data_IF_508562374364
#
_entry.id   IF_508562374364
#
_cell.length_a   1.000
_cell.length_b   1.000
_cell.length_c   1.000
_cell.angle_alpha   90.00
_cell.angle_beta   90.00
_cell.angle_gamma   90.00
#
_symmetry.space_group_name_H-M   'P 1'
#
loop_
_entity.id
_entity.type
_entity.pdbx_description
1 polymer ?
#
# COMPACT_ATOMS: atom_id res chain seq x y z
N UNK A 1 19.56 -25.33 0.60
CA UNK A 1 19.36 -23.93 0.05
C UNK A 1 20.39 -23.75 -0.83
N UNK A 2 21.36 -24.43 -0.89
CA UNK A 2 22.47 -23.85 -2.01
C UNK A 2 21.94 -23.80 -3.36
N UNK A 3 21.27 -24.77 -3.86
CA UNK A 3 20.27 -24.85 -4.98
C UNK A 3 19.98 -23.23 -5.45
N UNK A 4 19.07 -22.50 -4.30
CA UNK A 4 18.64 -21.17 -4.81
C UNK A 4 19.77 -19.97 -4.58
N UNK A 5 20.75 -20.21 -3.67
CA UNK A 5 21.47 -19.07 -3.51
C UNK A 5 23.01 -19.19 -4.38
N UNK A 6 22.97 -20.27 -4.72
CA UNK A 6 24.41 -20.33 -6.07
C UNK A 6 23.65 -20.30 -7.66
N UNK A 7 22.47 -19.84 -7.84
CA UNK A 7 21.79 -20.11 -9.05
C UNK A 7 22.24 -18.95 -10.19
N UNK A 8 22.49 -18.67 -11.17
CA UNK A 8 22.92 -18.01 -12.04
C UNK A 8 21.47 -17.49 -12.79
N UNK A 9 21.06 -15.97 -12.87
CA UNK A 9 19.78 -15.31 -13.24
C UNK A 9 20.41 -14.76 -14.90
N UNK A 10 19.34 -14.88 -16.19
CA UNK A 10 19.45 -14.60 -17.26
C UNK A 10 19.20 -13.30 -17.13
N UNK A 11 19.37 -12.73 -17.42
CA UNK A 11 18.95 -10.86 -17.89
C UNK A 11 18.35 -10.76 -19.00
N UNK A 12 17.39 -10.18 -19.32
CA UNK A 12 16.82 -9.67 -20.82
C UNK A 12 15.73 -8.50 -20.14
N UNK A 13 15.36 -7.92 -21.85
CA UNK A 13 14.55 -7.13 -21.82
C UNK A 13 13.34 -6.53 -20.64
N UNK A 14 12.91 -6.05 -20.23
CA UNK A 14 11.71 -6.10 -19.15
C UNK A 14 10.15 -5.81 -20.25
N UNK A 15 10.23 -5.69 -21.36
CA UNK A 15 8.84 -5.42 -22.06
C UNK A 15 8.06 -4.66 -21.22
N UNK A 16 8.69 -3.16 -20.06
CA UNK A 16 8.21 -2.39 -19.81
C UNK A 16 8.77 -1.17 -20.35
N UNK A 17 7.99 -0.26 -21.37
CA UNK A 17 8.37 0.73 -21.74
C UNK A 17 9.14 1.37 -20.88
N UNK A 18 9.01 2.07 -19.66
CA UNK A 18 9.26 3.15 -19.18
C UNK A 18 10.95 2.34 -18.33
N UNK A 19 10.94 1.48 -17.84
CA UNK A 19 11.90 0.85 -17.21
C UNK A 19 13.08 0.20 -18.29
N UNK A 20 12.97 -0.50 -19.68
CA UNK A 20 13.63 -0.47 -21.01
C UNK A 20 14.31 0.95 -21.67
N UNK A 21 13.39 1.66 -21.20
CA UNK A 21 13.64 3.29 -21.62
C UNK A 21 15.27 3.97 -20.73
N UNK A 22 14.78 3.25 -19.36
CA UNK A 22 15.61 3.65 -17.98
C UNK A 22 16.81 2.47 -18.36
N UNK A 23 16.91 1.95 -19.30
CA UNK A 23 18.47 0.73 -19.18
C UNK A 23 17.95 -0.50 -18.24
N UNK A 24 16.98 -0.71 -17.96
CA UNK A 24 16.58 -1.85 -16.97
C UNK A 24 16.41 -2.99 -17.95
N UNK A 25 17.15 -4.16 -17.00
CA UNK A 25 16.74 -5.18 -17.05
C UNK A 25 16.02 -6.40 -16.29
N UNK A 26 15.45 -7.44 -16.86
CA UNK A 26 14.61 -8.30 -16.09
C UNK A 26 15.38 -9.89 -15.80
N UNK A 27 15.28 -10.69 -14.66
CA UNK A 27 15.13 -11.69 -14.49
C UNK A 27 14.15 -12.36 -13.53
N UNK A 28 14.25 -13.57 -14.06
CA UNK A 28 13.37 -14.92 -12.92
C UNK A 28 14.51 -15.28 -11.68
N UNK A 29 14.18 -15.37 -10.69
CA UNK A 29 14.92 -15.85 -9.67
C UNK A 29 13.92 -17.08 -9.32
N UNK A 30 14.62 -18.54 -8.76
CA UNK A 30 14.15 -19.40 -8.51
C UNK A 30 14.08 -19.65 -6.84
N UNK A 31 12.75 -19.97 -6.24
CA UNK A 31 12.67 -19.93 -4.58
C UNK A 31 11.82 -21.25 -4.79
N UNK A 32 11.68 -21.59 -3.26
CA UNK A 32 11.38 -22.45 -2.72
C UNK A 32 9.86 -22.08 -2.89
N UNK A 33 8.86 -22.95 -2.86
CA UNK A 33 7.40 -22.47 -2.52
C UNK A 33 7.29 -22.23 -1.00
N UNK A 34 7.33 -23.25 -0.56
CA UNK A 34 7.59 -23.27 1.10
C UNK A 34 9.32 -23.61 1.70
N UNK A 35 9.09 -23.10 2.28
CA UNK A 35 10.86 -22.61 2.60
C UNK A 35 10.71 -23.61 4.02
N UNK A 36 9.93 -24.27 4.51
CA UNK A 36 10.33 -25.68 5.43
C UNK A 36 10.29 -26.79 4.78
N UNK A 37 10.13 -26.84 3.40
CA UNK A 37 10.43 -27.72 2.79
C UNK A 37 11.02 -27.26 1.23
N UNK A 38 12.35 -27.03 1.68
CA UNK A 38 13.21 -26.48 0.64
C UNK A 38 13.37 -27.21 -0.97
N UNK A 39 13.30 -28.31 -0.71
CA UNK A 39 13.82 -29.66 -1.52
C UNK A 39 12.29 -30.09 -2.96
N UNK A 40 10.99 -29.58 -2.08
CA UNK A 40 9.69 -29.73 -2.87
C UNK A 40 9.42 -28.65 -3.76
N UNK A 41 8.22 -28.06 -4.13
CA UNK A 41 7.73 -27.34 -4.88
C UNK A 41 8.56 -26.17 -5.27
N UNK A 42 8.87 -25.27 -6.68
CA UNK A 42 9.33 -24.03 -6.69
C UNK A 42 8.66 -22.89 -7.08
N UNK A 43 9.12 -21.52 -6.91
CA UNK A 43 8.50 -20.99 -8.14
C UNK A 43 9.19 -19.48 -8.40
N UNK A 44 8.95 -19.09 -8.78
CA UNK A 44 10.09 -17.83 -9.82
C UNK A 44 9.25 -16.53 -9.37
N UNK A 45 10.35 -15.68 -8.90
CA UNK A 45 10.10 -14.18 -8.35
C UNK A 45 10.72 -13.36 -9.35
N UNK A 46 9.72 -12.65 -9.90
CA UNK A 46 10.68 -12.05 -11.00
C UNK A 46 11.14 -10.57 -10.32
N UNK A 47 12.49 -10.31 -10.72
CA UNK A 47 13.11 -8.59 -10.30
C UNK A 47 13.69 -8.34 -11.50
N UNK A 48 14.04 -6.54 -11.17
CA UNK A 48 14.20 -5.92 -12.56
C UNK A 48 15.98 -5.03 -11.60
N UNK A 49 16.08 -4.47 -12.83
CA UNK A 49 17.78 -4.00 -12.54
C UNK A 49 17.90 -2.72 -13.42
N UNK A 50 18.31 -1.92 -12.78
CA UNK A 50 18.68 -0.18 -12.96
C UNK A 50 20.26 -0.59 -12.57
N UNK A 51 21.71 -0.72 -13.31
CA UNK A 51 22.48 -1.05 -13.05
C UNK A 51 22.98 0.28 -12.10
N UNK A 52 24.23 0.43 -11.18
CA UNK A 52 24.74 2.00 -10.73
C UNK A 52 25.10 2.22 -12.38
N UNK A 53 24.74 3.79 -11.90
CA UNK A 53 25.41 5.22 -13.28
C UNK A 53 27.05 5.03 -13.08
N UNK A 54 27.62 4.71 -12.08
CA UNK A 54 29.03 4.26 -11.82
C UNK A 54 29.56 3.46 -11.14
N UNK A 55 29.95 2.52 -12.31
CA UNK A 55 30.64 0.91 -11.97
C UNK A 55 31.76 0.99 -10.60
N UNK A 56 32.49 1.87 -10.62
CA UNK A 56 33.90 1.90 -9.88
C UNK A 56 33.28 2.64 -8.58
N UNK A 57 32.19 3.13 -8.40
CA UNK A 57 31.61 3.75 -7.32
C UNK A 57 30.72 3.11 -6.44
N UNK A 58 30.57 1.79 -7.62
CA UNK A 58 29.41 0.66 -6.99
C UNK A 58 29.07 0.20 -5.89
N UNK A 59 28.65 0.63 -4.71
CA UNK A 59 28.80 -0.21 -3.32
C UNK A 59 27.72 -1.33 -3.15
N UNK A 60 26.74 -1.81 -3.64
CA UNK A 60 25.79 -2.29 -3.53
C UNK A 60 24.05 -2.74 -4.36
N UNK A 61 23.22 -3.06 -3.92
CA UNK A 61 21.90 -3.56 -4.49
C UNK A 61 21.26 -2.31 -3.59
N UNK A 62 20.29 -1.61 -3.65
CA UNK A 62 19.22 -1.07 -3.50
C UNK A 62 17.67 -1.65 -3.95
N UNK A 63 17.46 -2.34 -3.29
CA UNK A 63 15.47 -3.06 -3.00
C UNK A 63 14.67 -1.91 -2.80
N UNK A 64 13.54 -1.79 -3.93
CA UNK A 64 12.81 -1.30 -3.53
C UNK A 64 11.61 -2.08 -3.63
N UNK A 65 10.21 -1.46 -2.81
CA UNK A 65 9.13 -2.33 -2.73
C UNK A 65 7.85 -1.10 -2.49
N UNK A 66 6.89 -0.93 -3.26
CA UNK A 66 6.26 0.27 -3.30
C UNK A 66 4.98 -0.11 -2.33
N UNK A 67 5.06 -0.87 -1.83
CA UNK A 67 3.90 -1.79 -0.65
C UNK A 67 2.59 -2.18 -1.48
N UNK A 68 1.31 -1.75 -1.35
CA UNK A 68 0.25 -2.63 -1.53
C UNK A 68 -0.11 -2.97 -0.42
N UNK A 69 -0.07 -4.91 0.14
CA UNK A 69 0.48 -5.65 -0.40
C UNK A 69 -0.26 -5.82 -1.71
N UNK A 70 0.36 -6.47 -3.10
CA UNK A 70 -0.10 -6.67 -3.70
C UNK A 70 -0.19 -6.21 -5.24
N UNK A 71 1.02 -4.82 -5.18
CA UNK A 71 1.46 -3.67 -6.42
C UNK A 71 2.66 -4.44 -6.94
N UNK A 72 2.50 -4.71 -7.99
CA UNK A 72 3.98 -5.20 -8.59
C UNK A 72 5.27 -3.87 -8.37
N UNK A 73 6.27 -4.27 -8.28
CA UNK A 73 7.38 -3.38 -7.50
C UNK A 73 8.37 -3.77 -8.81
N UNK A 74 8.28 -4.44 -9.96
CA UNK A 74 9.55 -4.25 -11.40
C UNK A 74 10.45 -2.69 -11.46
N UNK A 75 8.68 -1.81 -11.77
CA UNK A 75 9.01 -0.42 -12.30
C UNK A 75 9.35 0.36 -10.89
N UNK A 76 8.57 -0.17 -9.75
CA UNK A 76 9.45 1.45 -9.00
C UNK A 76 10.64 2.32 -8.85
N UNK A 77 11.59 0.94 -9.40
CA UNK A 77 12.91 1.72 -9.15
C UNK A 77 13.05 2.97 -10.48
N UNK A 78 12.23 3.15 -11.23
CA UNK A 78 12.40 3.87 -11.92
C UNK A 78 11.40 5.28 -11.44
N UNK A 79 10.10 5.35 -11.22
CA UNK A 79 9.91 6.12 -10.28
C UNK A 79 10.83 6.56 -8.87
N UNK A 80 11.54 5.59 -8.29
CA UNK A 80 12.58 6.64 -7.57
C UNK A 80 14.01 6.92 -8.43
N UNK A 81 13.78 6.68 -9.46
CA UNK A 81 14.82 7.94 -10.68
C UNK A 81 15.00 9.34 -10.18
N UNK A 82 13.05 9.70 -10.01
CA UNK A 82 12.90 10.44 -10.17
C UNK A 82 13.36 11.95 -8.50
N UNK A 83 13.29 10.96 -7.66
CA UNK A 83 13.93 11.38 -6.19
C UNK A 83 15.53 11.01 -5.72
N UNK A 84 15.32 10.38 -6.32
CA UNK A 84 17.09 9.64 -5.87
C UNK A 84 17.79 10.59 -6.62
N UNK A 85 18.49 10.97 -5.72
CA UNK A 85 20.11 11.85 -6.19
C UNK A 85 20.84 11.24 -7.12
N UNK A 86 21.64 11.81 -7.84
CA UNK A 86 22.36 11.53 -9.03
C UNK A 86 23.75 10.32 -8.21
N UNK A 87 24.70 10.33 -6.73
CA UNK A 87 25.17 10.39 -6.26
C UNK A 87 24.75 9.20 -5.33
N UNK A 88 23.46 9.04 -5.16
CA UNK A 88 22.80 7.51 -5.14
C UNK A 88 22.37 6.70 -5.95
N UNK A 89 22.07 7.24 -7.28
CA UNK A 89 21.87 6.17 -8.16
C UNK A 89 23.27 5.71 -9.07
N UNK A 90 23.96 6.28 -9.00
CA UNK A 90 25.81 6.37 -9.04
C UNK A 90 26.35 4.90 -8.38
N UNK A 91 25.66 4.78 -7.16
CA UNK A 91 26.53 3.95 -5.96
C UNK A 91 25.60 2.35 -6.09
N UNK A 92 24.52 2.83 -6.60
CA UNK A 92 23.59 1.19 -6.21
C UNK A 92 22.83 1.17 -7.81
N UNK A 93 23.14 -0.51 -8.09
CA UNK A 93 22.22 -1.01 -8.65
C UNK A 93 20.59 -1.10 -8.16
N UNK A 94 19.61 -0.50 -8.98
CA UNK A 94 18.41 -0.13 -8.10
C UNK A 94 17.57 -1.85 -8.44
N UNK A 95 17.16 -2.37 -7.94
CA UNK A 95 16.89 -3.84 -7.89
C UNK A 95 14.87 -3.66 -7.16
N UNK A 96 14.20 -3.71 -8.31
CA UNK A 96 12.86 -3.81 -8.31
C UNK A 96 12.36 -5.33 -8.06
N UNK A 97 11.29 -5.90 -7.17
CA UNK A 97 11.12 -6.96 -7.10
C UNK A 97 9.28 -6.77 -7.15
N UNK A 98 8.49 -8.07 -8.18
CA UNK A 98 7.50 -7.90 -7.75
C UNK A 98 7.26 -9.55 -6.73
N UNK A 99 6.78 -9.39 -5.16
CA UNK A 99 6.44 -10.37 -4.56
C UNK A 99 6.02 -11.66 -5.36
N UNK A 100 5.86 -13.04 -3.91
CA UNK A 100 5.35 -13.88 -4.70
C UNK A 100 4.12 -14.17 -4.95
N UNK A 101 3.65 -14.44 -5.83
CA UNK A 101 2.17 -14.69 -6.48
C UNK A 101 1.89 -12.85 -6.74
N UNK A 102 2.70 -11.89 -7.04
CA UNK A 102 2.21 -10.65 -7.65
C UNK A 102 2.84 -10.35 -8.72
N UNK A 103 2.30 -10.01 -10.07
CA UNK A 103 2.74 -9.40 -10.96
C UNK A 103 3.00 -10.54 -11.84
N UNK A 104 4.58 -10.64 -12.19
CA UNK A 104 5.14 -11.37 -13.31
C UNK A 104 5.70 -12.75 -12.40
N UNK A 105 5.77 -12.64 -11.04
CA UNK A 105 6.07 -14.02 -9.97
C UNK A 105 5.05 -14.96 -10.23
N UNK A 106 5.30 -16.01 -10.32
CA UNK A 106 4.48 -17.36 -9.74
C UNK A 106 3.95 -17.19 -8.61
N UNK A 107 2.89 -18.32 -8.44
CA UNK A 107 1.99 -18.67 -7.80
C UNK A 107 0.82 -18.34 -7.31
N UNK A 108 0.05 -16.73 -7.89
CA UNK A 108 -1.18 -16.04 -7.84
C UNK A 108 -2.27 -16.28 -8.88
N UNK A 109 -2.64 -16.94 -9.22
CA UNK A 109 -3.67 -17.13 -9.82
C UNK A 109 -4.70 -15.60 -9.59
N UNK A 110 -5.32 -15.07 -10.44
CA UNK A 110 -6.08 -14.34 -10.30
C UNK A 110 -7.32 -14.92 -10.01
N UNK A 111 -7.82 -14.23 -9.19
CA UNK A 111 -9.43 -15.43 -8.61
C UNK A 111 -10.08 -15.25 -9.19
N UNK A 112 -10.26 -13.96 -10.32
CA UNK A 112 -11.87 -13.72 -11.24
C UNK A 112 -12.35 -12.86 -10.87
N UNK A 113 -12.29 -12.25 -9.53
CA UNK A 113 -13.28 -11.31 -9.01
C UNK A 113 -13.62 -10.16 -10.00
N UNK A 114 -14.84 -9.69 -9.60
CA UNK A 114 -15.58 -8.51 -9.96
C UNK A 114 -16.51 -7.63 -9.18
N UNK A 115 -16.42 -6.80 -9.17
CA UNK A 115 -15.16 -5.85 -9.20
C UNK A 115 -13.96 -6.45 -8.54
N UNK A 116 -12.83 -5.93 -8.70
CA UNK A 116 -11.75 -6.76 -8.57
C UNK A 116 -10.97 -6.41 -7.09
N UNK A 117 -11.78 -5.57 -6.31
CA UNK A 117 -11.02 -5.00 -4.95
C UNK A 117 -11.77 -5.96 -3.95
N UNK A 118 -11.38 -6.62 -2.90
CA UNK A 118 -11.66 -6.84 -1.69
C UNK A 118 -12.02 -5.99 -0.43
N UNK A 119 -11.38 -4.64 -0.57
CA UNK A 119 -11.99 -3.77 0.23
C UNK A 119 -13.23 -2.50 -0.36
N UNK A 120 -14.07 -3.14 1.00
CA UNK A 120 -15.40 -2.45 0.55
C UNK A 120 -15.98 -2.13 1.63
N UNK A 121 -16.70 -0.81 1.41
CA UNK A 121 -17.57 -0.71 2.82
C UNK A 121 -18.95 -1.66 2.75
N UNK A 122 -19.11 -1.95 4.43
CA UNK A 122 -20.77 -2.56 4.46
C UNK A 122 -21.65 -1.62 4.15
N UNK A 123 -21.92 -0.15 4.29
CA UNK A 123 -22.72 0.68 3.73
C UNK A 123 -23.63 0.72 4.82
N UNK A 124 -24.77 1.21 4.68
CA UNK A 124 -25.19 2.24 5.62
C UNK A 124 -26.10 1.24 6.24
N UNK A 125 -26.67 0.29 6.37
CA UNK A 125 -27.78 -0.62 6.95
C UNK A 125 -27.30 -2.35 7.06
N UNK A 126 -28.12 -2.85 7.44
CA UNK A 126 -27.47 -4.65 8.07
C UNK A 126 -27.55 -5.22 6.87
N UNK A 127 -28.92 -4.85 5.70
CA UNK A 127 -29.17 -5.72 4.66
C UNK A 127 -27.36 -5.86 3.82
N UNK A 128 -27.19 -4.60 3.73
CA UNK A 128 -26.02 -3.66 3.29
C UNK A 128 -24.41 -5.20 3.52
N UNK A 129 -24.48 -4.70 5.06
CA UNK A 129 -23.68 -5.67 5.64
C UNK A 129 -23.97 -7.30 5.36
N UNK A 130 -24.98 -7.41 5.52
CA UNK A 130 -25.21 -9.03 4.99
C UNK A 130 -24.46 -9.61 3.89
N UNK A 131 -24.98 -8.73 2.59
CA UNK A 131 -25.21 -8.94 1.44
C UNK A 131 -23.12 -9.26 1.39
N UNK A 132 -22.48 -8.27 2.16
CA UNK A 132 -21.24 -8.15 1.76
C UNK A 132 -20.57 -9.23 2.54
N UNK A 133 -20.57 -9.78 3.84
CA UNK A 133 -20.37 -10.77 4.30
C UNK A 133 -20.66 -12.26 3.32
N UNK A 134 -21.82 -11.84 2.65
CA UNK A 134 -21.83 -13.18 2.18
C UNK A 134 -21.15 -13.06 0.33
N UNK A 135 -20.57 -11.51 0.34
CA UNK A 135 -19.51 -11.20 -1.01
C UNK A 135 -18.06 -11.97 -0.76
N UNK A 136 -17.56 -11.08 0.60
CA UNK A 136 -16.66 -11.99 1.66
C UNK A 136 -16.29 -13.04 1.08
N UNK A 137 -17.05 -13.86 1.73
CA UNK A 137 -17.05 -15.44 1.89
C UNK A 137 -16.74 -16.05 0.33
N UNK A 138 -17.49 -14.89 -0.54
CA UNK A 138 -17.70 -15.74 -2.17
C UNK A 138 -15.90 -15.62 -2.81
N UNK A 139 -15.30 -14.34 -2.53
CA UNK A 139 -14.30 -13.71 -2.84
C UNK A 139 -13.46 -15.13 -2.11
N UNK A 140 -12.98 -15.10 -1.31
CA UNK A 140 -12.37 -15.92 -0.76
C UNK A 140 -12.53 -17.37 -1.31
N UNK A 141 -13.48 -18.13 -1.19
CA UNK A 141 -13.54 -19.20 -1.56
C UNK A 141 -13.60 -19.28 -3.31
N UNK A 142 -13.33 -18.12 -4.19
CA UNK A 142 -13.64 -18.45 -5.21
C UNK A 142 -11.87 -18.13 -5.97
N UNK A 143 -11.31 -17.70 -4.52
CA UNK A 143 -9.56 -17.91 -4.46
C UNK A 143 -9.10 -18.92 -3.84
N UNK A 144 -9.72 -19.98 -3.25
CA UNK A 144 -9.41 -21.33 -2.66
C UNK A 144 -9.74 -21.97 -3.02
N UNK A 145 -10.13 -22.10 -4.36
CA UNK A 145 -10.96 -23.50 -5.29
C UNK A 145 -9.49 -23.72 -6.14
N UNK A 146 -8.56 -23.00 -6.32
CA UNK A 146 -7.38 -23.49 -6.77
C UNK A 146 -6.35 -24.27 -5.75
N UNK A 147 -4.94 -24.26 -6.06
CA UNK A 147 -4.21 -24.58 -5.11
C UNK A 147 -3.91 -23.78 -3.77
N UNK A 148 -4.56 -24.24 -2.97
CA UNK A 148 -4.67 -23.05 -1.71
C UNK A 148 -3.41 -23.71 -0.91
N UNK A 149 -2.50 -25.02 -1.02
CA UNK A 149 -1.61 -24.80 -0.22
C UNK A 149 -0.63 -24.06 -1.00
N UNK A 150 -0.66 -23.96 -2.19
CA UNK A 150 0.36 -22.59 -2.70
C UNK A 150 0.07 -21.18 -2.49
N UNK A 151 -0.97 -20.86 -2.43
CA UNK A 151 -1.52 -19.54 -1.95
C UNK A 151 -1.38 -19.20 -0.05
N UNK A 152 -1.36 -20.10 0.52
CA UNK A 152 -1.34 -20.10 1.80
C UNK A 152 0.35 -19.78 2.10
N UNK A 153 1.40 -19.97 1.11
CA UNK A 153 3.09 -19.49 1.10
C UNK A 153 3.20 -18.55 0.42
N UNK A 154 1.89 -17.71 0.06
CA UNK A 154 2.20 -16.28 -0.49
C UNK A 154 2.31 -14.76 0.87
N UNK A 155 3.38 -15.16 1.67
CA UNK A 155 3.13 -14.07 2.77
C UNK A 155 4.23 -13.48 2.88
N UNK A 156 4.21 -12.09 3.36
CA UNK A 156 5.23 -11.33 4.01
C UNK A 156 6.88 -12.03 4.49
N UNK A 157 6.54 -13.23 5.36
CA UNK A 157 8.04 -13.92 5.76
C UNK A 157 8.73 -14.40 4.76
N UNK A 158 8.00 -15.58 3.86
CA UNK A 158 8.09 -15.85 3.25
C UNK A 158 8.55 -14.79 1.91
N UNK A 159 7.99 -13.87 1.68
CA UNK A 159 8.61 -12.82 0.50
C UNK A 159 9.76 -12.06 1.48
N UNK A 160 10.41 -12.41 2.71
CA UNK A 160 11.45 -11.70 3.46
C UNK A 160 12.06 -12.28 2.73
N UNK A 161 12.26 -14.22 3.06
CA UNK A 161 13.39 -14.81 2.92
C UNK A 161 13.74 -14.93 1.22
N UNK A 162 12.92 -14.68 0.32
CA UNK A 162 13.10 -14.18 -1.44
C UNK A 162 13.98 -13.12 -1.58
N UNK A 163 13.71 -11.64 -0.18
CA UNK A 163 14.36 -10.36 -0.36
C UNK A 163 16.20 -11.46 -0.32
N UNK A 164 16.20 -12.34 1.28
CA UNK A 164 17.66 -12.68 1.33
C UNK A 164 18.06 -13.68 -0.41
N UNK A 165 17.59 -14.29 -0.70
CA UNK A 165 17.50 -15.37 -1.98
C UNK A 165 18.27 -14.29 -3.14
N UNK A 166 17.12 -13.40 -3.26
CA UNK A 166 18.05 -12.31 -4.05
C UNK A 166 19.05 -11.27 -4.07
N UNK A 167 19.18 -11.20 -2.50
CA UNK A 167 20.41 -10.35 -2.26
C UNK A 167 21.74 -11.08 -2.80
N UNK A 168 21.70 -12.49 -1.82
CA UNK A 168 22.80 -13.65 -2.83
C UNK A 168 22.99 -14.13 -4.23
N UNK A 169 21.78 -14.16 -4.65
CA UNK A 169 21.97 -14.24 -5.81
C UNK A 169 22.31 -13.41 -6.84
N UNK A 170 22.46 -12.10 -6.61
CA UNK A 170 23.00 -10.75 -7.22
C UNK A 170 24.29 -10.65 -6.59
N UNK A 171 25.11 -11.60 -5.34
CA UNK A 171 26.21 -11.48 -5.16
C UNK A 171 26.62 -10.08 -3.75
N UNK A 172 25.24 -10.04 -3.19
CA UNK A 172 25.43 -8.51 -2.49
C UNK A 172 25.71 -9.46 -0.69
N UNK A 173 26.64 -8.89 -0.43
CA UNK A 173 26.84 -9.54 1.11
C UNK A 173 25.68 -9.08 1.97
N UNK A 174 25.24 -7.84 1.87
CA UNK A 174 23.96 -7.24 2.23
C UNK A 174 23.08 -6.39 1.31
N UNK A 175 22.23 -5.85 1.71
CA UNK A 175 20.70 -5.62 1.26
C UNK A 175 20.43 -4.10 1.68
N UNK A 176 20.83 -3.29 0.28
CA UNK A 176 19.94 -1.57 0.84
C UNK A 176 18.53 -1.67 0.96
N UNK A 177 17.60 -1.17 1.32
CA UNK A 177 15.84 -0.92 1.24
C UNK A 177 15.42 0.09 1.13
N UNK A 178 14.66 0.26 0.59
CA UNK A 178 13.29 1.09 0.44
C UNK A 178 11.97 0.54 0.37
N UNK A 179 11.53 1.06 1.41
CA UNK A 179 9.99 0.05 1.42
C UNK A 179 8.83 1.37 1.89
N UNK A 180 7.77 1.33 0.91
CA UNK A 180 6.98 2.12 1.23
C UNK A 180 5.80 1.13 1.74
N UNK A 181 4.60 2.37 2.76
CA UNK A 181 3.24 1.64 2.97
C UNK A 181 3.67 0.30 3.35
N UNK A 182 3.11 -0.79 2.85
CA UNK A 182 3.41 -2.47 3.34
C UNK A 182 4.74 -2.40 3.22
N UNK A 183 5.85 -2.24 1.76
CA UNK A 183 7.12 -2.50 1.98
C UNK A 183 8.02 -1.85 3.46
N UNK A 184 7.44 -1.20 3.69
CA UNK A 184 7.63 -1.10 5.53
C UNK A 184 7.59 -1.99 6.44
N UNK A 185 6.37 -2.64 6.43
CA UNK A 185 6.37 -3.82 7.09
C UNK A 185 7.13 -5.00 6.83
N UNK A 186 6.91 -5.42 5.23
CA UNK A 186 8.45 -5.82 4.57
C UNK A 186 9.73 -5.87 4.64
N UNK A 187 10.33 -4.61 5.60
CA UNK A 187 11.60 -4.05 5.65
C UNK A 187 11.37 -4.91 7.09
N UNK A 188 10.76 -4.33 7.62
CA UNK A 188 10.72 -4.49 9.14
C UNK A 188 10.91 -5.79 9.64
N UNK A 189 9.87 -6.80 8.96
CA UNK A 189 10.30 -8.34 9.23
C UNK A 189 11.49 -9.00 8.45
N UNK A 190 12.33 -8.05 7.35
CA UNK A 190 13.30 -8.83 7.03
C UNK A 190 14.59 -8.07 7.28
N UNK A 191 14.07 -7.19 8.11
CA UNK A 191 15.33 -6.61 9.54
C UNK A 191 15.15 -7.40 10.94
N UNK A 192 14.47 -8.07 11.04
CA UNK A 192 13.64 -8.98 12.24
C UNK A 192 14.80 -10.43 11.92
N UNK A 193 14.52 -10.94 10.71
CA UNK A 193 15.08 -11.84 10.30
C UNK A 193 16.21 -12.49 10.06
N UNK A 194 16.53 -11.22 9.39
CA UNK A 194 18.27 -10.87 8.70
C UNK A 194 18.89 -10.13 8.91
N UNK A 195 18.96 -9.37 10.13
CA UNK A 195 19.89 -8.54 10.90
C UNK A 195 20.79 -7.98 10.05
N UNK A 196 22.07 -9.14 10.11
CA UNK A 196 23.18 -9.05 9.65
C UNK A 196 22.55 -8.84 8.20
N UNK A 197 22.19 -9.03 7.09
CA UNK A 197 22.05 -8.80 5.93
C UNK A 197 21.07 -7.57 5.82
N UNK A 198 21.14 -6.58 6.28
CA UNK A 198 20.69 -5.20 6.60
C UNK A 198 22.10 -4.29 5.72
N UNK A 199 22.17 -3.88 5.18
CA UNK A 199 23.02 -2.23 4.62
C UNK A 199 22.23 -1.12 5.59
N UNK A 200 21.54 -0.54 4.39
CA UNK A 200 20.64 1.07 4.54
C UNK A 200 19.29 0.73 4.33
N UNK A 201 18.16 0.81 5.23
CA UNK A 201 17.02 0.36 5.13
C UNK A 201 16.50 1.78 5.50
N UNK A 202 15.56 2.53 4.66
CA UNK A 202 14.55 3.23 4.50
C UNK A 202 13.07 2.75 4.59
N UNK A 203 12.19 3.37 5.41
CA UNK A 203 10.60 2.99 5.93
C UNK A 203 9.91 4.54 5.45
N UNK A 204 9.37 4.48 4.60
CA UNK A 204 8.41 5.52 4.11
C UNK A 204 7.44 5.39 4.41
N UNK A 205 6.50 5.98 5.35
CA UNK A 205 4.55 5.50 5.70
C UNK A 205 4.86 4.60 5.99
N UNK A 206 4.97 4.35 7.27
CA UNK A 206 5.18 3.26 8.25
C UNK A 206 4.47 2.43 8.89
N UNK A 207 4.21 1.19 8.55
CA UNK A 207 3.41 0.20 9.54
C UNK A 207 3.45 -0.13 10.85
N UNK A 208 2.66 -0.18 11.97
CA UNK A 208 3.23 -0.58 13.08
C UNK A 208 2.85 -2.48 13.07
N UNK A 209 3.93 -3.25 12.93
CA UNK A 209 4.29 -4.43 12.70
C UNK A 209 3.08 -5.07 13.82
N UNK A 210 2.77 -4.92 14.75
CA UNK A 210 1.66 -5.64 15.73
C UNK A 210 0.34 -5.08 15.32
N UNK A 211 0.00 -4.08 14.35
CA UNK A 211 -1.57 -3.75 13.69
C UNK A 211 -1.82 -4.41 12.62
N UNK A 212 -0.65 -4.89 11.98
CA UNK A 212 -0.40 -5.43 10.38
C UNK A 212 -1.34 -6.60 10.64
N UNK A 213 -2.71 -7.19 9.64
CA UNK A 213 -3.48 -6.25 8.59
C UNK A 213 -4.82 -5.73 9.28
N UNK A 214 -5.53 -6.51 9.79
CA UNK A 214 -6.75 -6.18 10.51
C UNK A 214 -6.43 -5.08 11.18
N UNK A 215 -6.00 -4.86 12.25
CA UNK A 215 -5.56 -3.80 13.19
C UNK A 215 -5.43 -2.15 12.37
N UNK A 216 -4.01 -2.30 11.18
CA UNK A 216 -4.27 -1.00 10.38
C UNK A 216 -5.67 -0.75 9.54
N UNK A 217 -6.19 -1.88 9.03
CA UNK A 217 -7.41 -1.41 8.37
C UNK A 217 -8.14 -0.62 9.10
N UNK A 218 -8.82 -1.00 10.22
CA UNK A 218 -9.67 -0.48 10.98
C UNK A 218 -8.89 0.82 12.14
N UNK A 219 -7.59 1.23 11.83
CA UNK A 219 -7.38 2.48 12.04
C UNK A 219 -7.13 3.44 11.03
N UNK A 220 -7.65 3.63 9.45
CA UNK A 220 -7.94 3.97 8.76
C UNK A 220 -9.80 4.88 9.13
N UNK A 221 -10.78 4.17 9.30
CA UNK A 221 -11.74 4.79 9.74
C UNK A 221 -11.36 6.18 10.85
N UNK A 222 -10.87 6.45 11.94
CA UNK A 222 -10.46 7.64 12.32
C UNK A 222 -9.52 8.47 11.55
N UNK A 223 -8.58 7.84 10.54
CA UNK A 223 -7.53 8.69 9.93
C UNK A 223 -8.48 9.20 8.35
N UNK A 224 -9.20 8.54 7.91
CA UNK A 224 -9.83 9.21 6.85
C UNK A 224 -10.77 9.94 6.89
N UNK A 225 -11.23 10.46 8.18
CA UNK A 225 -12.70 10.49 8.88
C UNK A 225 -11.77 12.55 9.25
N UNK A 226 -10.58 12.42 9.19
CA UNK A 226 -9.33 13.31 10.01
C UNK A 226 -8.77 14.05 8.39
N UNK A 227 -8.76 12.86 7.43
CA UNK A 227 -8.55 13.18 5.97
C UNK A 227 -9.49 13.97 5.17
N UNK A 228 -10.77 13.51 5.54
CA UNK A 228 -11.88 14.19 4.90
C UNK A 228 -12.17 15.69 5.83
N UNK A 229 -11.96 15.87 6.88
CA UNK A 229 -12.15 17.20 8.24
C UNK A 229 -11.08 17.95 7.10
N UNK A 230 -9.74 17.77 6.51
CA UNK A 230 -8.53 18.35 5.96
C UNK A 230 -9.31 18.88 4.92
N UNK A 231 -9.99 18.13 3.92
CA UNK A 231 -10.41 18.50 2.65
C UNK A 231 -11.87 19.24 2.54
N UNK A 232 -12.15 19.42 3.80
CA UNK A 232 -13.10 19.88 3.70
C UNK A 232 -13.30 21.37 4.26
N UNK A 233 -12.37 21.59 5.05
CA UNK A 233 -11.71 23.21 5.12
C UNK A 233 -10.99 23.44 3.51
N UNK A 234 -10.34 22.75 2.99
CA UNK A 234 -10.12 23.11 1.38
C UNK A 234 -11.10 23.43 0.55
N UNK A 235 -12.27 22.34 0.66
CA UNK A 235 -13.55 22.46 -0.38
C UNK A 235 -14.06 23.79 0.22
N UNK A 236 -14.68 24.04 1.68
CA UNK A 236 -15.32 25.45 1.78
C UNK A 236 -15.21 26.76 1.70
N UNK A 237 -13.13 26.82 1.18
CA UNK A 237 -13.14 28.06 0.86
C UNK A 237 -13.49 28.16 -0.80
N UNK A 238 -13.69 26.68 -1.79
CA UNK A 238 -13.55 27.14 -3.19
C UNK A 238 -15.40 26.92 -2.86
N UNK A 239 -16.40 26.97 -1.85
CA UNK A 239 -17.78 26.49 -2.67
C UNK A 239 -18.40 27.58 -3.69
N UNK A 240 -17.57 29.09 -4.00
CA UNK A 240 -18.38 29.29 -5.56
C UNK A 240 -18.06 28.25 -6.51
N UNK A 241 -17.10 27.59 -6.38
CA UNK A 241 -16.75 26.86 -7.68
C UNK A 241 -17.59 24.87 -7.52
N UNK A 242 -17.63 24.43 -5.86
CA UNK A 242 -18.10 23.60 -6.10
C UNK A 242 -19.80 23.64 -5.42
N UNK A 243 -20.19 24.48 -4.62
CA UNK A 243 -21.51 24.48 -3.72
C UNK A 243 -21.55 23.66 -3.17
N UNK A 244 -20.63 22.94 -1.98
CA UNK A 244 -20.47 22.08 -1.02
C UNK A 244 -21.24 22.23 -0.21
N UNK A 245 -20.85 23.89 0.17
CA UNK A 245 -21.44 24.63 1.84
C UNK A 245 -19.95 25.59 1.93
N UNK A 246 -20.02 26.21 2.67
CA UNK A 246 -19.10 27.72 3.04
C UNK A 246 -18.66 27.15 4.37
N UNK A 247 -18.55 25.97 4.79
CA UNK A 247 -18.03 25.12 6.33
C UNK A 247 -17.40 24.09 6.40
N UNK A 248 -16.10 24.13 6.54
CA UNK A 248 -16.32 22.10 6.69
C UNK A 248 -17.38 21.68 7.45
N UNK A 249 -18.03 21.82 8.10
CA UNK A 249 -18.74 21.23 8.85
C UNK A 249 -20.01 21.10 7.80
N UNK A 250 -19.88 21.93 7.03
CA UNK A 250 -21.52 21.77 5.95
C UNK A 250 -21.20 20.98 4.28
N UNK A 251 -19.73 21.26 4.09
CA UNK A 251 -19.20 20.26 3.44
C UNK A 251 -19.13 18.51 3.95
N UNK A 252 -19.00 18.41 4.95
CA UNK A 252 -19.27 17.40 5.67
C UNK A 252 -20.44 16.93 5.47
N UNK A 253 -21.85 17.41 5.59
CA UNK A 253 -22.80 17.63 5.78
C UNK A 253 -23.29 16.77 4.30
N UNK A 254 -22.48 17.97 3.18
CA UNK A 254 -22.80 16.89 1.86
C UNK A 254 -22.38 15.66 1.57
N UNK A 255 -20.97 15.36 1.59
CA UNK A 255 -20.59 14.03 1.83
C UNK A 255 -21.41 13.27 2.03
N UNK A 256 -21.91 13.04 3.43
CA UNK A 256 -22.63 12.12 4.20
C UNK A 256 -24.61 11.99 3.52
N UNK A 257 -25.13 13.25 3.58
CA UNK A 257 -25.85 13.42 2.57
C UNK A 257 -25.76 12.34 0.94
N UNK A 258 -24.57 12.56 0.35
CA UNK A 258 -24.34 11.92 -1.40
C UNK A 258 -24.62 10.49 -0.81
N UNK A 259 -23.88 9.83 0.97
CA UNK A 259 -23.24 8.57 1.08
C UNK A 259 -24.71 8.30 1.20
N UNK A 260 -26.15 8.65 1.95
CA UNK A 260 -27.02 8.49 2.27
C UNK A 260 -28.16 8.26 1.15
N UNK A 261 -27.76 9.28 -0.25
CA UNK A 261 -28.62 9.17 -1.15
C UNK A 261 -28.21 7.95 -2.08
N UNK A 262 -27.07 7.80 -2.17
CA UNK A 262 -26.42 5.86 -3.11
C UNK A 262 -26.86 5.48 -2.18
N UNK A 263 -26.92 5.36 -1.22
CA UNK A 263 -27.22 4.11 -0.25
C UNK A 263 -29.06 3.57 -0.94
N UNK A 264 -29.75 4.90 -0.98
CA UNK A 264 -31.63 4.84 -2.01
C UNK A 264 -31.32 4.56 -3.54
N UNK A 265 -30.44 5.44 -3.89
CA UNK A 265 -30.63 5.19 -5.14
C UNK A 265 -29.40 4.88 -6.02
N UNK A 266 -28.44 4.13 -6.22
CA UNK A 266 -27.06 4.48 -6.79
C UNK A 266 -27.19 4.91 -8.43
N UNK A 267 -26.05 4.99 -8.40
CA UNK A 267 -25.77 5.79 -9.66
C UNK A 267 -24.60 5.22 -10.72
N UNK A 268 -25.16 5.12 -12.28
CA UNK A 268 -24.55 3.94 -12.86
C UNK A 268 -23.58 5.29 -13.55
N UNK A 269 -22.08 5.14 -13.45
CA UNK A 269 -20.80 5.98 -14.17
C UNK A 269 -20.30 4.71 -15.17
N UNK A 270 -20.40 5.22 -16.28
CA UNK A 270 -19.42 4.50 -17.10
C UNK A 270 -19.71 2.71 -17.22
N UNK A 271 -20.99 2.62 -17.32
CA UNK A 271 -21.51 0.86 -16.75
C UNK A 271 -21.28 0.30 -15.38
N UNK A 272 -20.67 1.08 -14.47
CA UNK A 272 -20.03 0.75 -12.97
C UNK A 272 -21.32 1.09 -11.93
N UNK A 273 -21.95 0.66 -11.07
CA UNK A 273 -22.65 0.93 -10.02
C UNK A 273 -21.63 1.60 -8.92
N UNK A 274 -21.94 3.21 -8.58
CA UNK A 274 -21.73 3.68 -7.58
C UNK A 274 -22.64 3.38 -6.64
N UNK A 275 -22.19 3.24 -5.23
CA UNK A 275 -23.58 2.60 -4.23
C UNK A 275 -22.70 3.68 -3.17
N UNK A 276 -23.32 3.92 -1.83
CA UNK A 276 -22.71 3.69 -0.35
C UNK A 276 -21.71 2.73 0.09
N UNK A 277 -21.41 1.34 -0.42
CA UNK A 277 -20.48 0.49 -0.48
C UNK A 277 -18.84 1.08 -1.34
N UNK A 278 -18.85 1.78 -2.02
CA UNK A 278 -17.72 2.11 -3.18
C UNK A 278 -17.19 3.11 -2.81
N UNK A 279 -18.60 4.46 -2.41
CA UNK A 279 -18.19 5.54 -2.24
C UNK A 279 -16.87 6.01 -1.11
N UNK A 280 -16.91 5.06 -0.33
CA UNK A 280 -15.90 5.45 1.04
C UNK A 280 -14.92 4.88 0.64
N UNK A 281 -14.98 4.02 -0.18
CA UNK A 281 -13.45 3.63 -1.13
C UNK A 281 -12.97 4.63 -2.22
N UNK A 282 -13.37 5.00 -2.91
CA UNK A 282 -13.65 6.28 -3.80
C UNK A 282 -12.46 7.13 -2.97
N UNK A 283 -13.40 7.73 -2.14
CA UNK A 283 -13.05 9.03 -1.13
C UNK A 283 -11.54 8.66 -0.47
N UNK A 284 -11.43 7.04 0.32
CA UNK A 284 -10.43 6.96 0.38
C UNK A 284 -9.48 6.83 -0.34
N UNK A 285 -9.06 6.19 -1.44
CA UNK A 285 -7.88 6.40 -2.42
C UNK A 285 -7.73 8.44 -3.07
N UNK A 286 -8.88 9.09 -2.78
CA UNK A 286 -8.63 10.16 -3.31
C UNK A 286 -7.76 11.07 -1.72
N UNK A 287 -8.17 11.14 -0.63
CA UNK A 287 -8.13 11.65 0.01
C UNK A 287 -6.88 11.13 0.47
N UNK A 288 -5.95 10.57 0.48
CA UNK A 288 -4.32 10.34 1.03
C UNK A 288 -3.73 10.99 0.40
N UNK A 289 -3.95 12.18 -0.42
CA UNK A 289 -2.85 13.06 -0.73
C UNK A 289 -3.48 14.66 -0.97
N UNK A 290 -3.14 15.12 -0.49
CA UNK A 290 -3.51 16.62 -0.54
C UNK A 290 -3.41 17.09 -2.05
N UNK A 291 -2.50 16.77 -2.82
CA UNK A 291 -2.50 16.88 -4.32
C UNK A 291 -3.46 17.03 -4.93
N UNK A 292 -4.81 15.80 -4.43
CA UNK A 292 -5.87 15.03 -4.95
C UNK A 292 -7.02 16.03 -4.46
N UNK A 293 -6.81 17.65 -4.28
CA UNK A 293 -8.30 18.10 -3.21
C UNK A 293 -9.27 18.00 -4.43
N UNK A 294 -8.71 18.75 -5.19
CA UNK A 294 -9.42 19.35 -6.70
C UNK A 294 -10.04 18.09 -7.57
N UNK A 295 -9.32 16.87 -7.52
CA UNK A 295 -9.80 15.58 -8.22
C UNK A 295 -10.85 15.27 -7.09
N UNK A 296 -10.73 14.97 -5.86
CA UNK A 296 -11.71 14.91 -4.89
C UNK A 296 -12.99 15.42 -5.13
N UNK A 297 -12.79 17.28 -4.95
CA UNK A 297 -14.02 17.83 -5.52
C UNK A 297 -14.58 17.79 -6.74
N UNK A 298 -13.94 17.45 -7.91
CA UNK A 298 -14.66 16.99 -9.27
C UNK A 298 -15.45 15.90 -9.06
N UNK A 299 -14.79 14.79 -8.40
CA UNK A 299 -15.41 13.24 -8.12
C UNK A 299 -16.80 13.62 -7.64
N UNK A 300 -16.83 14.51 -6.06
CA UNK A 300 -17.98 15.14 -5.48
C UNK A 300 -19.10 15.20 -6.28
N UNK A 301 -18.44 16.36 -6.97
CA UNK A 301 -19.41 17.12 -7.52
C UNK A 301 -20.48 16.39 -8.60
N UNK A 302 -19.37 15.42 -9.63
CA UNK A 302 -19.91 14.75 -10.37
C UNK A 302 -21.00 13.42 -9.81
N UNK A 303 -20.19 13.02 -8.74
CA UNK A 303 -21.51 11.77 -7.70
C UNK A 303 -22.77 12.55 -7.28
N UNK A 304 -22.57 14.06 -7.01
CA UNK A 304 -23.53 14.83 -6.81
C UNK A 304 -24.68 15.07 -7.47
N UNK A 305 -24.21 15.39 -9.17
CA UNK A 305 -25.00 16.15 -9.88
C UNK A 305 -25.75 14.61 -10.33
N UNK A 306 -25.27 13.29 -10.80
CA UNK A 306 -25.55 12.14 -11.04
C UNK A 306 -26.70 11.47 -10.23
N UNK A 307 -26.47 11.62 -8.77
CA UNK A 307 -27.68 11.31 -7.60
C UNK A 307 -28.70 12.77 -7.55
N UNK A 308 -28.36 13.56 -8.07
CA UNK A 308 -30.04 14.36 -8.08
C UNK A 308 -30.38 13.97 -9.50
N UNK A 309 -29.90 13.27 -10.33
CA UNK A 309 -30.73 13.65 -11.93
C UNK A 309 -30.04 13.94 -12.89
N UNK A 310 -29.24 14.86 -12.86
CA UNK A 310 -28.38 15.88 -13.46
C UNK A 310 -27.71 14.52 -14.69
N UNK A 311 -28.07 14.40 -15.95
CA UNK A 311 -27.23 13.86 -17.28
C UNK A 311 -26.10 14.10 -17.01
N UNK A 312 -24.81 12.98 -16.69
CA UNK A 312 -23.15 13.45 -16.38
C UNK A 312 -22.78 12.60 -18.24
N UNK A 313 -22.40 13.72 -18.82
CA UNK A 313 -21.93 13.00 -19.93
C UNK A 313 -20.48 13.27 -19.93
N UNK A 314 -19.87 13.96 -19.18
CA UNK A 314 -18.16 13.56 -18.89
C UNK A 314 -17.84 13.35 -17.62
N UNK A 315 -17.32 12.30 -17.79
CA UNK A 315 -16.39 11.84 -16.36
C UNK A 315 -15.38 12.70 -16.16
N UNK A 316 -14.96 12.62 -14.73
CA UNK A 316 -13.71 13.18 -14.64
C UNK A 316 -12.91 11.66 -14.96
N UNK A 317 -11.46 11.85 -15.81
CA UNK A 317 -10.56 10.66 -15.81
C UNK A 317 -10.06 9.87 -15.17
N UNK A 318 -10.16 10.74 -13.31
CA UNK A 318 -9.30 10.18 -12.57
C UNK A 318 -10.67 8.85 -12.20
N UNK A 319 -12.14 9.16 -12.04
CA UNK A 319 -13.14 8.43 -11.73
C UNK A 319 -13.27 7.17 -13.05
N UNK A 320 -13.09 7.97 -14.01
CA UNK A 320 -13.80 6.77 -15.21
C UNK A 320 -12.56 5.65 -15.30
N UNK A 321 -11.10 6.06 -14.94
CA UNK A 321 -10.30 5.27 -14.97
C UNK A 321 -10.11 4.46 -13.62
N UNK A 322 -10.74 4.83 -12.45
CA UNK A 322 -10.65 3.73 -10.86
C UNK A 322 -11.84 3.06 -11.53
N UNK A 323 -13.24 3.67 -11.77
CA UNK A 323 -14.01 2.61 -12.33
C UNK A 323 -14.19 1.80 -13.37
N UNK A 324 -13.21 2.00 -14.39
CA UNK A 324 -12.61 1.03 -15.48
C UNK A 324 -11.52 -0.10 -14.48
N UNK A 325 -10.36 0.52 -13.41
CA UNK A 325 -9.86 -0.32 -13.35
C UNK A 325 -10.61 -1.43 -11.97
N UNK A 326 -11.60 -1.24 -11.13
CA UNK A 326 -12.14 -1.81 -10.70
C UNK A 326 -13.11 -2.67 -11.41
N UNK A 327 -13.41 -2.95 -12.80
CA UNK A 327 -14.01 -3.75 -13.73
C UNK A 327 -13.38 -4.69 -14.31
N UNK A 328 -12.56 -4.49 -14.38
CA UNK A 328 -11.24 -4.60 -15.64
C UNK A 328 -9.94 -5.55 -15.08
N UNK A 329 -9.67 -5.20 -13.90
CA UNK A 329 -8.72 -5.25 -13.00
C UNK A 329 -8.64 -5.77 -11.59
N UNK A 330 -8.22 -7.22 -11.34
CA UNK A 330 -8.34 -7.78 -10.11
C UNK A 330 -7.03 -7.79 -9.03
N UNK A 331 -6.66 -7.25 -7.70
CA UNK A 331 -6.20 -7.44 -6.74
C UNK A 331 -6.51 -8.28 -5.69
N UNK A 332 -6.43 -9.57 -6.44
CA UNK A 332 -6.47 -10.94 -5.08
C UNK A 332 -5.27 -11.23 -5.06
N UNK A 333 -4.03 -10.46 -4.90
CA UNK A 333 -2.98 -10.45 -4.53
C UNK A 333 -2.82 -10.24 -3.04
N UNK A 334 -3.36 -9.09 -3.23
CA UNK A 334 -3.66 -8.59 -1.37
C UNK A 334 -4.17 -9.09 -0.78
N UNK A 335 -5.18 -9.82 -1.45
CA UNK A 335 -5.55 -11.21 -0.41
C UNK A 335 -4.67 -12.41 -0.14
N UNK A 336 -4.04 -12.20 -1.04
CA UNK A 336 -3.06 -13.59 -0.71
C UNK A 336 -2.20 -13.76 0.29
N UNK A 337 -1.68 -12.04 0.18
CA UNK A 337 -0.77 -11.73 1.54
C UNK A 337 -1.40 -11.30 2.76
N UNK A 338 -2.20 -10.26 2.69
CA UNK A 338 -2.77 -9.74 3.77
C UNK A 338 -3.27 -10.64 4.55
N UNK A 339 -4.01 -11.90 3.79
CA UNK A 339 -4.85 -12.85 4.89
C UNK A 339 -4.02 -14.04 5.13
N UNK A 340 -2.75 -14.19 4.35
CA UNK A 340 -2.27 -15.27 4.68
C UNK A 340 -0.86 -14.91 5.88
N UNK A 341 -0.91 -13.59 6.63
CA UNK A 341 0.26 -12.97 6.93
C UNK A 341 -0.80 -13.04 8.51
N UNK A 342 -2.14 -12.03 8.87
CA UNK A 342 -2.71 -12.29 9.45
C UNK A 342 -3.91 -12.80 9.84
N UNK A 343 -4.62 -13.70 11.11
CA UNK A 343 -5.32 -14.05 11.28
C UNK A 343 -6.65 -13.11 11.84
N UNK A 344 -7.87 -12.97 10.91
CA UNK A 344 -9.23 -11.98 10.56
C UNK A 344 -10.17 -12.95 11.73
N UNK A 345 -10.69 -12.25 12.84
CA UNK A 345 -11.75 -13.17 13.59
C UNK A 345 -12.60 -13.53 12.41
N UNK A 346 -13.48 -14.93 12.57
CA UNK A 346 -14.07 -15.34 12.01
C UNK A 346 -15.63 -14.86 11.70
N UNK A 347 -15.83 -14.53 13.06
CA UNK A 347 -17.17 -13.77 13.31
C UNK A 347 -18.56 -13.06 12.54
N UNK A 348 -19.22 -12.79 11.95
CA UNK A 348 -20.07 -11.86 11.33
C UNK A 348 -19.99 -10.69 12.42
N UNK A 349 -21.13 -11.13 13.54
CA UNK A 349 -21.72 -10.25 14.23
C UNK A 349 -20.82 -9.39 15.06
N UNK A 350 -19.34 -9.77 15.19
CA UNK A 350 -18.47 -8.90 15.73
C UNK A 350 -18.00 -7.56 15.12
N UNK A 351 -18.27 -7.86 13.71
CA UNK A 351 -18.21 -6.50 12.48
C UNK A 351 -18.90 -5.79 12.76
N UNK A 352 -20.20 -6.40 12.29
CA UNK A 352 -21.86 -5.38 12.67
C UNK A 352 -21.40 -4.83 14.19
N UNK A 353 -21.17 -5.35 15.07
CA UNK A 353 -20.92 -4.24 16.48
C UNK A 353 -19.72 -3.22 16.01
N UNK A 354 -18.92 -3.67 15.83
CA UNK A 354 -17.52 -2.86 15.66
C UNK A 354 -18.20 -1.39 15.19
N UNK A 355 -18.63 -1.95 13.55
CA UNK A 355 -19.35 -0.82 12.18
C UNK A 355 -20.26 0.25 13.55
N UNK A 356 -20.93 -0.38 14.38
CA UNK A 356 -22.26 0.25 14.83
C UNK A 356 -21.84 1.32 16.30
N UNK A 357 -20.72 0.45 16.58
CA UNK A 357 -19.78 1.44 17.68
C UNK A 357 -19.12 2.77 17.18
N UNK A 358 -18.46 2.50 16.20
CA UNK A 358 -17.75 3.86 15.13
C UNK A 358 -18.83 4.61 14.67
N UNK A 359 -19.95 4.33 14.09
CA UNK A 359 -20.80 5.05 13.55
C UNK A 359 -20.95 6.59 13.68
N UNK A 360 -20.89 6.79 15.06
CA UNK A 360 -21.21 8.46 14.97
C UNK A 360 -19.88 9.23 15.23
N UNK A 361 -18.84 8.38 15.57
CA UNK A 361 -17.60 9.17 15.30
C UNK A 361 -16.96 8.97 13.30
N UNK A 362 -17.40 8.00 13.18
CA UNK A 362 -16.61 7.66 11.74
C UNK A 362 -17.62 7.39 10.89
N UNK A 363 -18.64 8.33 10.48
CA UNK A 363 -20.00 7.72 9.52
C UNK A 363 -19.64 8.09 8.61
N UNK A 364 -18.72 8.22 7.58
CA UNK A 364 -17.78 7.70 6.13
C UNK A 364 -17.16 6.79 6.36
N UNK A 365 -16.46 6.52 7.07
CA UNK A 365 -15.08 5.56 6.74
C UNK A 365 -15.22 4.07 7.69
N UNK A 366 -16.03 4.69 8.94
CA UNK A 366 -16.17 3.26 10.16
C UNK A 366 -16.92 1.96 9.49
N UNK A 367 -17.51 2.22 8.56
CA UNK A 367 -18.31 0.92 7.97
C UNK A 367 -17.36 0.31 6.36
N UNK A 368 -16.04 1.34 6.36
CA UNK A 368 -15.30 0.80 5.23
C UNK A 368 -14.00 0.25 6.12
N UNK A 369 -13.50 0.67 7.33
CA UNK A 369 -12.37 0.22 8.42
C UNK A 369 -12.66 -0.92 8.98
N UNK A 370 -14.19 -0.92 9.73
CA UNK A 370 -14.57 -2.25 10.26
C UNK A 370 -15.58 -3.31 9.62
N UNK A 371 -15.50 -3.51 8.40
CA UNK A 371 -16.27 -4.35 7.32
C UNK A 371 -15.60 -5.57 7.80
N UNK A 372 -16.04 -6.71 7.24
CA UNK A 372 -15.78 -8.11 7.40
C UNK A 372 -15.60 -8.04 5.52
N UNK A 373 -14.42 -9.07 6.12
CA UNK A 373 -13.43 -8.80 4.22
C UNK A 373 -13.01 -10.46 4.00
N UNK A 374 -12.63 -10.91 2.98
CA UNK A 374 -12.13 -12.22 2.55
C UNK A 374 -11.29 -12.91 3.23
N UNK A 375 -10.65 -12.40 4.33
CA UNK A 375 -9.82 -12.90 4.98
C UNK A 375 -9.93 -13.35 6.40
N UNK A 376 -11.71 -12.82 6.93
CA UNK A 376 -12.38 -13.87 8.01
C UNK A 376 -13.08 -15.05 7.20
N UNK A 377 -12.56 -15.38 6.03
CA UNK A 377 -13.02 -16.53 5.20
C UNK A 377 -12.13 -17.62 4.85
N UNK A 378 -10.48 -17.14 5.04
CA UNK A 378 -9.35 -17.68 4.94
C UNK A 378 -8.47 -18.57 5.66
N UNK A 379 -7.82 -19.25 5.24
CA UNK A 379 -7.29 -20.36 6.48
C UNK A 379 -6.27 -19.44 7.17
N UNK A 380 -5.96 -19.97 8.09
CA UNK A 380 -5.06 -19.47 9.37
C UNK A 380 -3.49 -19.20 8.73
N UNK A 381 -2.89 -18.40 8.51
CA UNK A 381 -1.60 -18.61 8.56
C UNK A 381 -0.56 -19.48 9.07
N UNK A 382 -0.02 -19.75 7.87
CA UNK A 382 1.27 -21.03 7.97
C UNK A 382 2.15 -20.87 9.33
N UNK A 383 2.61 -20.03 9.35
CA UNK A 383 3.54 -19.17 10.54
C UNK A 383 2.71 -17.87 10.78
N UNK A 384 3.06 -17.90 12.31
CA UNK A 384 2.35 -16.94 13.17
C UNK A 384 3.44 -15.29 12.73
N UNK A 385 2.53 -14.52 12.48
CA UNK A 385 2.51 -12.90 12.47
C UNK A 385 4.60 -13.09 13.29
N UNK A 386 5.37 -12.41 12.62
CA UNK A 386 6.30 -11.71 12.72
C UNK A 386 6.46 -10.92 14.22
N UNK A 387 7.03 -11.08 15.65
CA UNK A 387 7.04 -10.00 16.23
C UNK A 387 8.70 -9.15 15.73
N UNK A 388 8.36 -8.11 15.45
CA UNK A 388 9.57 -6.97 15.25
C UNK A 388 10.00 -6.39 16.33
N UNK A 389 11.11 -6.50 16.93
CA UNK A 389 11.84 -6.39 18.29
C UNK A 389 13.21 -6.32 17.65
N UNK A 390 14.03 -4.84 17.20
CA UNK A 390 15.46 -5.05 17.22
C UNK A 390 16.21 -3.39 16.99
N UNK A 391 17.28 -3.74 17.00
CA UNK A 391 18.37 -2.65 16.63
C UNK A 391 19.12 -2.28 15.64
N UNK A 392 18.26 -2.99 14.66
CA UNK A 392 19.02 -2.44 12.85
C UNK A 392 18.50 -0.90 12.68
N UNK A 393 20.11 -0.24 12.36
CA UNK A 393 19.73 0.89 12.00
C UNK A 393 18.65 0.93 10.63
N UNK A 394 17.91 1.90 10.62
CA UNK A 394 16.99 2.68 10.06
C UNK A 394 16.55 3.97 9.45
N UNK A 395 16.02 4.34 8.70
CA UNK A 395 15.60 5.69 8.18
C UNK A 395 13.46 5.29 8.43
N UNK A 396 13.14 6.23 9.52
CA UNK A 396 11.24 5.83 9.40
C UNK A 396 11.63 7.60 9.25
N UNK A 397 10.15 7.27 7.60
CA UNK A 397 10.10 8.54 7.72
C UNK A 397 8.40 8.72 7.38
N UNK A 398 7.81 9.76 7.73
CA UNK A 398 6.17 9.66 8.22
C UNK A 398 5.38 11.11 8.55
N UNK A 399 4.54 11.11 7.37
CA UNK A 399 3.58 12.10 7.57
C UNK A 399 2.41 12.21 8.64
N UNK A 400 2.84 13.42 9.00
CA UNK A 400 1.59 13.51 10.47
C UNK A 400 0.04 12.80 10.00
N UNK A 401 -0.55 13.95 8.77
CA UNK A 401 -1.45 13.29 8.59
C UNK A 401 -1.90 12.40 7.67
N UNK A 402 -1.04 11.13 7.59
CA UNK A 402 -0.71 10.29 6.53
C UNK A 402 -2.32 9.34 6.91
N UNK A 403 -3.65 9.37 5.63
CA UNK A 403 -4.51 8.34 6.35
C UNK A 403 -4.50 7.04 6.13
N UNK A 404 -3.13 6.44 5.27
CA UNK A 404 -3.47 4.83 5.26
C UNK A 404 -2.52 4.27 6.33
N UNK A 405 -1.11 4.70 6.69
CA UNK A 405 -0.66 4.22 8.03
C UNK A 405 -0.47 5.32 8.66
N UNK A 406 -1.29 5.40 9.95
CA UNK A 406 -1.25 6.90 10.27
C UNK A 406 -0.13 7.28 11.48
N UNK A 407 0.35 8.11 11.58
CA UNK A 407 1.45 8.81 12.21
C UNK A 407 1.58 7.60 13.70
N UNK A 408 1.04 7.14 14.35
CA UNK A 408 1.05 6.18 15.70
C UNK A 408 1.87 5.14 15.52
N UNK A 409 1.50 4.80 13.88
CA UNK A 409 1.92 3.70 13.26
C UNK A 409 3.57 4.01 13.26
N UNK A 410 3.83 4.52 12.60
CA UNK A 410 5.77 4.83 12.80
C UNK A 410 6.11 5.05 13.71
N UNK A 411 5.92 6.05 14.89
CA UNK A 411 5.70 5.77 16.24
C UNK A 411 5.86 4.53 16.92
N UNK A 412 5.29 3.21 16.50
CA UNK A 412 5.46 2.31 17.04
C UNK A 412 6.37 1.25 16.26
N UNK A 413 6.46 2.01 15.05
CA UNK A 413 7.46 1.00 14.43
C UNK A 413 8.86 1.64 14.99
N UNK A 414 8.96 2.77 15.38
CA UNK A 414 10.50 3.30 15.44
C UNK A 414 10.49 3.04 16.94
N UNK A 415 9.62 3.08 18.25
CA UNK A 415 10.18 2.23 19.06
C UNK A 415 10.11 1.24 19.39
N UNK A 416 9.76 0.14 17.98
CA UNK A 416 10.20 -1.47 17.96
C UNK A 416 11.48 -1.68 17.08
N UNK A 417 12.10 -0.40 16.77
CA UNK A 417 13.56 -0.59 15.87
C UNK A 417 13.72 0.26 16.59
N UNK A 418 14.28 -0.11 17.52
CA UNK A 418 15.45 0.97 18.50
C UNK A 418 16.83 1.47 18.00
N UNK A 419 17.33 0.82 16.91
CA UNK A 419 18.16 1.39 16.14
C UNK A 419 18.00 2.65 15.24
N UNK A 420 16.68 2.94 14.71
CA UNK A 420 16.47 3.84 13.60
C UNK A 420 16.64 5.32 13.82
N UNK A 421 15.86 5.94 13.42
CA UNK A 421 15.84 7.54 13.50
C UNK A 421 14.56 7.90 12.82
N UNK A 422 13.65 8.65 13.17
CA UNK A 422 12.17 9.09 12.96
C UNK A 422 12.35 10.49 11.98
N UNK A 423 12.18 10.32 10.76
CA UNK A 423 12.15 11.90 10.19
C UNK A 423 10.50 12.33 9.59
N UNK A 424 9.88 12.97 10.30
CA UNK A 424 8.18 13.76 10.59
C UNK A 424 8.07 14.61 9.89
N UNK A 425 7.43 14.23 9.00
CA UNK A 425 6.64 15.63 7.66
C UNK A 425 5.55 16.18 8.32
N UNK A 426 5.94 17.54 8.92
CA UNK A 426 4.71 17.40 9.89
C UNK A 426 3.58 18.62 9.49
N UNK A 427 2.45 18.58 9.71
CA UNK A 427 1.20 19.51 9.30
C UNK A 427 0.38 19.44 7.51
N UNK A 428 1.05 18.29 7.02
CA UNK A 428 0.32 17.56 5.44
C UNK A 428 -0.02 16.15 5.98
N UNK A 429 -1.40 16.43 5.12
CA UNK A 429 -2.10 15.12 4.83
C UNK A 429 -1.18 14.20 3.44
N UNK A 430 -0.33 13.26 3.58
CA UNK A 430 0.22 12.50 2.41
C UNK A 430 0.40 11.58 2.99
N UNK A 431 0.01 10.55 2.33
CA UNK A 431 0.67 8.96 2.11
C UNK A 431 2.22 8.96 0.56
N UNK A 432 2.99 8.31 1.27
CA UNK A 432 4.28 8.61 0.59
C UNK A 432 5.06 9.64 0.58
N UNK A 433 5.84 9.52 1.40
CA UNK A 433 6.91 11.57 1.98
C UNK A 433 7.82 11.54 1.01
N UNK A 434 8.09 10.70 0.44
CA UNK A 434 9.64 11.22 -0.85
C UNK A 434 8.88 11.14 -2.25
N UNK A 435 8.61 12.51 -2.24
CA UNK A 435 7.72 13.16 -3.47
C UNK A 435 8.89 14.33 -4.24
N UNK A 436 8.64 14.20 -5.30
CA UNK A 436 9.06 15.60 -6.00
C UNK A 436 8.22 16.84 -5.92
N UNK A 437 9.28 18.14 -5.37
CA UNK A 437 8.78 19.33 -4.80
C UNK A 437 7.85 18.66 -3.27
N UNK A 438 7.89 18.03 -2.85
CA UNK A 438 7.53 17.94 -1.55
C UNK A 438 8.20 18.50 -0.11
N UNK A 439 8.86 17.79 0.27
CA UNK A 439 10.04 18.42 0.98
C UNK A 439 11.69 18.47 1.02
N UNK A 440 12.34 19.52 0.76
CA UNK A 440 13.74 19.44 0.57
C UNK A 440 14.54 18.35 1.64
N UNK A 441 14.25 19.11 3.37
CA UNK A 441 14.54 18.59 4.50
C UNK A 441 14.17 16.93 3.95
N UNK A 442 13.24 16.43 3.93
CA UNK A 442 13.08 14.85 3.61
C UNK A 442 13.67 14.37 2.49
N UNK A 443 14.19 14.79 1.44
CA UNK A 443 14.62 14.26 0.49
C UNK A 443 16.26 14.79 0.75
N UNK A 444 16.61 15.07 1.28
CA UNK A 444 18.41 15.28 1.86
C UNK A 444 18.19 14.58 3.01
N UNK A 445 17.51 14.29 4.16
CA UNK A 445 17.55 13.06 4.66
C UNK A 445 17.79 11.13 4.07
N UNK A 446 16.48 11.39 3.53
CA UNK A 446 16.55 9.88 2.99
C UNK A 446 17.88 9.83 1.95
N UNK A 447 18.38 10.82 0.84
CA UNK A 447 19.45 10.60 0.06
C UNK A 447 20.69 10.66 0.70
N UNK A 448 21.34 11.71 1.92
CA UNK A 448 22.04 11.59 2.37
C UNK A 448 22.49 10.26 3.46
N UNK A 449 21.40 9.28 3.95
CA UNK A 449 21.38 8.27 4.48
C UNK A 449 22.31 7.43 3.41
N UNK A 450 21.51 7.15 2.44
CA UNK A 450 21.52 6.15 1.07
C UNK A 450 23.16 6.97 0.36
N UNK A 451 23.58 8.00 0.78
CA UNK A 451 25.15 8.29 0.34
C UNK A 451 25.99 8.39 1.30
N UNK A 452 26.10 8.43 2.88
CA UNK A 452 26.89 8.49 3.55
C UNK A 452 26.84 7.62 4.26
N UNK A 453 25.55 7.06 4.97
CA UNK A 453 25.09 6.07 5.62
C UNK A 453 24.57 6.53 7.29
N UNK A 454 25.26 7.50 7.32
CA UNK A 454 24.59 8.25 8.79
C UNK A 454 23.09 8.92 9.14
N UNK A 455 22.70 7.65 9.87
CA UNK A 455 21.68 8.35 10.23
C UNK A 455 21.69 10.09 10.69
N UNK A 456 20.44 11.05 11.07
CA UNK A 456 20.11 11.91 11.57
C UNK A 456 20.88 11.87 13.30
N UNK A 457 21.07 12.86 13.97
CA UNK A 457 21.91 12.29 15.27
C UNK A 457 20.87 12.27 16.38
N UNK A 458 19.81 12.70 15.73
CA UNK A 458 18.31 12.86 16.65
C UNK A 458 17.15 12.46 15.67
N UNK A 459 16.23 12.58 15.93
CA UNK A 459 14.81 12.75 14.97
C UNK A 459 14.54 13.94 14.87
N UNK A 460 14.06 14.18 12.79
CA UNK A 460 14.16 15.00 12.57
C UNK A 460 12.37 15.34 12.53
N UNK A 461 12.22 16.85 12.49
CA UNK A 461 11.27 17.52 12.09
C UNK A 461 11.05 18.18 10.72
N UNK A 462 10.76 17.70 9.62
CA UNK A 462 10.58 18.40 8.09
C UNK A 462 9.26 19.18 8.04
N UNK A 463 9.15 20.00 7.01
CA UNK A 463 7.93 20.85 6.67
C UNK A 463 7.41 20.51 5.34
N UNK A 464 6.71 20.89 4.88
CA UNK A 464 6.73 20.71 2.97
C UNK A 464 7.26 21.83 2.24
N UNK A 465 7.80 22.15 1.30
CA UNK A 465 8.28 23.41 0.72
C UNK A 465 7.82 24.66 0.25
N UNK A 466 6.26 24.13 0.24
CA UNK A 466 5.09 25.21 0.00
C UNK A 466 4.13 24.60 1.02
N UNK A 467 2.99 25.69 0.75
CA UNK A 467 1.58 25.13 1.58
C UNK A 467 1.23 24.51 1.01
N UNK A 468 0.45 23.32 1.82
CA UNK A 468 -0.80 22.47 1.11
C UNK A 468 -2.32 23.07 0.59
#
# INVERSE_FOLDING_TARGET
MDRFYLQRVTWKPCGLDNLDTAGGACADVRVPLDYADPDGRTLTVAISRIAAADPDRRRGVLLANPGGPGASGLDTVDLLGDVLAPDVRAQYDLIGMDPRGVGRSAGGRACGWRPGEMIRSAGVGLDGFLADTGRAARLAMDCLAGDSTALRQLTTRNTARDMDVIRRVLGAPTLSFFGVSYGTYLGAVFAQMFPQSVDRMVLDSAIDPDRYWTGMVRDWGAADEAALDDWAVWAARRDPDYHFGTSAPQVRETVEELMNSLARQPVTVNDFVVDDHWLPFLLHNLLANFRSDEKTAATVAELLAAANGTPVSEHSPWLADTLDSLRNYEDSALAFIACGDDAAPEEPARYWSEIEERRPAQPVFGALAANIQPCAFWPRPVESPTTVRNSVPALIVQATGDPRTPYPHALALHHDMAGSRLVTLAGVRIHMTFRPGLSRCVGEAINGYFIDGRLPATDVVCRPDAAP
#
